data_IF_793715526630
#
_entry.id   IF_793715526630
#
_cell.length_a   1.000
_cell.length_b   1.000
_cell.length_c   1.000
_cell.angle_alpha   90.00
_cell.angle_beta   90.00
_cell.angle_gamma   90.00
#
_symmetry.space_group_name_H-M   'P 1'
#
loop_
_entity.id
_entity.type
_entity.pdbx_description
1 polymer ?
#
# COMPACT_ATOMS: atom_id res chain seq x y z
N UNK A 1 16.66 -12.76 -2.50
CA UNK A 1 16.06 -12.44 -1.73
C UNK A 1 15.49 -13.62 -0.55
N UNK A 2 15.22 -13.05 0.26
CA UNK A 2 15.50 -13.06 1.68
C UNK A 2 14.23 -13.79 1.58
N UNK A 3 13.86 -15.20 2.45
CA UNK A 3 12.37 -15.72 2.75
C UNK A 3 11.69 -14.43 4.47
N UNK A 4 10.56 -14.15 3.71
CA UNK A 4 10.03 -12.95 4.70
C UNK A 4 9.05 -14.02 5.31
N UNK A 5 8.70 -13.72 6.89
CA UNK A 5 7.32 -14.60 7.24
C UNK A 5 6.01 -14.45 6.89
N UNK A 6 5.29 -15.51 6.39
CA UNK A 6 4.28 -15.43 5.96
C UNK A 6 3.20 -14.72 6.43
N UNK A 7 2.67 -13.84 5.75
CA UNK A 7 1.72 -13.07 6.59
C UNK A 7 0.12 -13.28 6.56
N UNK A 8 -0.40 -13.45 7.76
CA UNK A 8 -1.64 -14.39 8.15
C UNK A 8 -2.63 -13.65 8.87
N UNK A 9 -3.67 -13.76 8.71
CA UNK A 9 -4.55 -13.50 9.74
C UNK A 9 -5.22 -11.72 9.31
N UNK A 10 -5.12 -12.18 8.05
CA UNK A 10 -5.72 -10.32 7.59
C UNK A 10 -6.78 -10.69 6.80
N UNK A 11 -7.74 -9.79 7.13
CA UNK A 11 -9.38 -9.99 6.60
C UNK A 11 -9.06 -9.21 5.04
N UNK A 12 -10.53 -10.22 3.89
CA UNK A 12 -9.92 -9.62 2.77
C UNK A 12 -10.08 -8.20 2.31
N UNK A 13 -10.98 -7.35 3.21
CA UNK A 13 -11.01 -5.67 3.35
C UNK A 13 -10.23 -5.06 4.15
N UNK A 14 -8.92 -5.61 4.98
CA UNK A 14 -7.94 -4.91 5.36
C UNK A 14 -6.82 -4.28 4.73
N UNK A 15 -6.14 -3.43 4.68
CA UNK A 15 -5.60 -2.61 4.32
C UNK A 15 -4.22 -2.91 5.21
N UNK A 16 -3.33 -3.82 4.07
CA UNK A 16 -1.93 -4.40 4.10
C UNK A 16 -0.93 -3.52 4.33
N UNK A 17 -0.39 -2.54 5.56
CA UNK A 17 0.71 -2.07 5.95
C UNK A 17 1.50 -2.86 6.45
N UNK A 18 3.20 -2.81 5.89
CA UNK A 18 4.02 -3.06 6.17
C UNK A 18 5.42 -2.70 6.56
N UNK A 19 5.80 -2.35 7.75
CA UNK A 19 6.89 -1.68 8.17
C UNK A 19 8.09 -2.28 7.96
N UNK A 20 8.68 -1.47 6.78
CA UNK A 20 10.36 -1.90 6.40
C UNK A 20 11.18 -0.69 7.03
N UNK A 21 11.10 0.35 7.35
CA UNK A 21 12.32 1.04 8.34
C UNK A 21 11.52 1.16 9.67
N UNK A 22 12.86 1.19 10.71
CA UNK A 22 12.65 0.83 12.02
C UNK A 22 13.53 2.17 12.90
N UNK A 23 13.96 3.22 11.71
CA UNK A 23 14.72 3.73 12.67
C UNK A 23 14.35 4.73 13.31
N UNK A 24 12.61 5.00 13.21
CA UNK A 24 12.07 6.07 14.36
C UNK A 24 10.55 5.57 14.64
N UNK A 25 10.56 5.22 15.94
CA UNK A 25 9.24 5.16 16.14
C UNK A 25 8.30 5.93 16.63
N UNK A 26 8.96 6.75 16.95
CA UNK A 26 7.36 8.26 16.96
C UNK A 26 6.96 8.39 15.70
N UNK A 27 8.06 8.51 14.44
CA UNK A 27 7.50 8.57 13.19
C UNK A 27 6.42 7.27 13.16
N UNK A 28 6.75 6.36 13.40
CA UNK A 28 5.93 5.19 12.87
C UNK A 28 4.48 5.15 14.07
N UNK A 29 4.28 5.59 15.19
CA UNK A 29 3.42 5.87 16.14
C UNK A 29 2.29 6.72 15.21
N UNK A 30 2.96 7.80 14.69
CA UNK A 30 1.73 8.74 14.10
C UNK A 30 1.62 8.24 12.49
N UNK A 31 2.50 7.51 12.18
CA UNK A 31 1.70 6.85 11.12
C UNK A 31 0.52 6.11 11.21
N UNK A 32 0.81 5.31 12.39
CA UNK A 32 -0.73 3.96 12.59
C UNK A 32 -1.56 4.95 13.05
N UNK A 33 -1.52 5.80 13.70
CA UNK A 33 -2.45 6.75 14.18
C UNK A 33 -3.38 7.42 13.28
N UNK A 34 -2.32 7.98 12.22
CA UNK A 34 -3.30 9.06 11.02
C UNK A 34 -4.10 7.54 10.01
N UNK A 35 -3.75 6.50 9.92
CA UNK A 35 -4.11 5.42 9.35
C UNK A 35 -5.68 4.81 10.04
N UNK A 36 -5.57 4.74 11.65
CA UNK A 36 -6.80 4.05 12.19
C UNK A 36 -7.73 5.46 12.23
N UNK A 37 -7.23 6.83 12.61
CA UNK A 37 -8.42 7.85 12.18
C UNK A 37 -9.44 7.76 11.28
N UNK A 38 -8.83 7.24 9.95
CA UNK A 38 -9.67 7.13 8.84
C UNK A 38 -10.38 5.43 8.44
N UNK A 39 -10.16 4.64 9.45
CA UNK A 39 -10.76 3.85 9.55
C UNK A 39 -12.22 3.17 9.86
N UNK A 40 -12.85 4.53 10.35
CA UNK A 40 -14.43 4.86 10.37
C UNK A 40 -14.75 4.21 11.50
N UNK A 41 -15.94 4.59 11.97
CA UNK A 41 -16.80 3.46 12.90
C UNK A 41 -18.27 3.26 12.72
N UNK A 42 -18.12 1.67 12.32
CA UNK A 42 -19.34 1.14 11.74
C UNK A 42 -19.21 -0.32 11.29
N UNK A 43 -19.53 -1.51 10.92
CA UNK A 43 -19.56 -2.56 10.55
C UNK A 43 -18.85 -2.92 9.18
N UNK A 44 -18.84 -1.71 8.35
CA UNK A 44 -17.77 -1.76 7.26
C UNK A 44 -16.65 -1.03 7.72
N UNK A 45 -15.97 -0.60 8.11
CA UNK A 45 -14.74 -0.48 8.67
C UNK A 45 -13.57 -1.30 8.35
N UNK A 46 -13.03 -0.79 7.55
CA UNK A 46 -11.66 -1.11 6.75
C UNK A 46 -10.71 -1.16 7.67
N UNK A 47 -10.67 -2.39 8.40
CA UNK A 47 -9.25 -2.25 9.22
C UNK A 47 -7.79 -2.28 8.71
N UNK A 48 -7.12 -1.94 9.71
CA UNK A 48 -5.65 -1.97 8.71
C UNK A 48 -4.86 -2.93 9.53
N UNK A 49 -4.35 -4.14 8.98
CA UNK A 49 -3.60 -5.12 8.97
C UNK A 49 -2.22 -4.94 8.92
N UNK A 50 -0.80 -4.62 10.39
CA UNK A 50 -0.01 -4.32 9.98
C UNK A 50 0.68 -5.26 9.79
N UNK A 51 1.56 -5.09 9.51
CA UNK A 51 3.28 -6.16 10.00
C UNK A 51 4.33 -4.83 10.79
N UNK A 52 4.63 -4.74 11.77
CA UNK A 52 5.29 -4.74 12.59
C UNK A 52 6.19 -5.63 13.03
N UNK A 53 7.21 -6.35 12.16
CA UNK A 53 8.12 -7.45 12.49
C UNK A 53 9.29 -6.40 11.75
N UNK A 54 10.68 -6.85 12.86
CA UNK A 54 11.55 -6.32 12.32
C UNK A 54 12.45 -7.59 11.49
N UNK A 55 11.77 -8.72 10.82
CA UNK A 55 12.20 -9.44 9.93
C UNK A 55 11.43 -9.34 8.42
N UNK A 56 11.44 -7.94 9.14
CA UNK A 56 10.68 -7.27 7.50
C UNK A 56 11.43 -5.90 7.22
N UNK A 57 12.40 -5.69 8.26
CA UNK A 57 13.15 -4.67 8.20
C UNK A 57 14.23 -4.68 6.92
N UNK A 58 14.28 -3.22 5.96
CA UNK A 58 14.48 -3.10 4.42
C UNK A 58 14.28 -4.27 3.74
N UNK A 59 13.27 -4.83 3.85
CA UNK A 59 12.47 -5.66 2.75
C UNK A 59 12.34 -4.81 1.78
N UNK A 60 12.78 -5.32 0.09
CA UNK A 60 12.72 -4.64 -0.95
C UNK A 60 11.18 -4.63 -1.62
N UNK A 61 10.46 -4.04 -2.06
CA UNK A 61 9.09 -4.36 -3.01
C UNK A 61 9.03 -5.55 -3.39
N UNK A 62 10.13 -6.42 -4.11
CA UNK A 62 9.98 -7.41 -4.77
C UNK A 62 10.11 -8.39 -3.31
N UNK A 63 10.69 -8.66 -2.39
CA UNK A 63 10.54 -9.33 -1.16
C UNK A 63 9.11 -9.54 -0.60
N UNK A 64 8.50 -7.95 -0.53
CA UNK A 64 7.02 -8.28 0.17
C UNK A 64 6.33 -8.40 -1.18
N UNK A 65 5.70 -8.60 -2.37
CA UNK A 65 5.19 -9.12 -3.65
C UNK A 65 5.46 -10.00 -3.49
N UNK A 66 6.39 -11.03 -3.20
CA UNK A 66 6.59 -12.50 -3.49
C UNK A 66 6.09 -12.78 -1.81
N UNK A 67 6.37 -12.01 -0.63
CA UNK A 67 5.75 -12.69 0.45
C UNK A 67 3.83 -12.44 0.23
N UNK A 68 3.05 -11.45 -0.48
CA UNK A 68 1.51 -11.57 -0.24
C UNK A 68 0.99 -12.33 -1.15
N UNK A 69 1.90 -13.09 -2.60
CA UNK A 69 2.20 -13.80 -4.15
C UNK A 69 0.43 -14.37 -3.97
N UNK A 70 0.43 -15.15 -2.72
CA UNK A 70 -0.63 -16.63 -2.16
C UNK A 70 -1.86 -15.56 -2.07
N UNK A 71 -2.14 -14.46 -1.98
CA UNK A 71 -3.10 -13.42 -1.50
C UNK A 71 -3.80 -12.69 -2.82
N UNK A 72 -4.73 -13.60 -3.24
CA UNK A 72 -5.74 -13.47 -4.69
C UNK A 72 -6.53 -12.18 -4.37
N UNK A 73 -7.25 -12.08 -3.35
CA UNK A 73 -7.87 -10.57 -3.18
C UNK A 73 -7.49 -9.16 -2.52
N UNK A 74 -5.62 -9.53 -2.26
CA UNK A 74 -4.88 -7.85 -2.39
C UNK A 74 -4.53 -7.14 -3.47
N UNK A 75 -5.12 -6.32 -4.11
CA UNK A 75 -4.84 -5.62 -4.69
C UNK A 75 -4.00 -4.74 -4.58
N UNK A 76 -2.88 -4.07 -3.97
CA UNK A 76 -2.19 -3.08 -3.05
C UNK A 76 -1.66 -3.58 -1.50
N UNK A 77 -0.64 -3.41 -1.84
CA UNK A 77 0.34 -2.71 -0.30
C UNK A 77 1.00 -1.57 -0.03
N UNK A 78 0.76 -1.69 1.20
CA UNK A 78 1.40 -0.27 1.30
C UNK A 78 2.84 -0.61 2.54
N UNK A 79 4.21 -0.04 2.18
CA UNK A 79 5.16 -0.02 2.59
C UNK A 79 5.38 1.88 3.20
N UNK A 80 5.95 1.24 4.51
CA UNK A 80 6.08 2.18 5.95
C UNK A 80 7.89 2.13 4.84
N UNK A 81 8.38 3.38 4.79
CA UNK A 81 9.52 2.97 4.50
C UNK A 81 10.82 4.21 4.95
N UNK A 82 11.80 4.10 4.60
CA UNK A 82 13.25 5.20 5.18
C UNK A 82 11.90 6.33 4.73
N UNK A 83 11.41 6.65 3.60
CA UNK A 83 10.40 8.17 3.23
C UNK A 83 9.24 8.32 3.75
N UNK A 84 8.85 7.53 4.53
CA UNK A 84 7.50 7.04 5.40
C UNK A 84 7.91 7.87 6.46
N UNK A 85 9.16 7.45 7.24
CA UNK A 85 9.61 7.84 8.40
C UNK A 85 10.26 9.04 8.69
N UNK A 86 10.65 9.56 7.59
CA UNK A 86 11.47 11.29 7.28
C UNK A 86 10.65 12.04 7.03
N UNK A 87 9.89 11.96 6.06
CA UNK A 87 8.72 12.91 5.70
C UNK A 87 8.00 13.35 6.48
N UNK A 88 7.44 14.82 6.45
CA UNK A 88 6.42 14.99 7.43
C UNK A 88 4.90 14.88 7.20
N UNK A 89 4.51 14.50 5.74
CA UNK A 89 3.85 13.90 5.57
C UNK A 89 3.42 12.05 5.51
N UNK A 90 4.38 11.75 6.04
CA UNK A 90 4.41 9.97 6.48
C UNK A 90 4.45 9.54 5.37
N UNK A 91 4.11 9.45 3.97
CA UNK A 91 4.04 9.06 2.72
C UNK A 91 3.97 7.56 2.81
N UNK A 92 2.81 6.94 1.99
CA UNK A 92 3.05 5.43 2.63
C UNK A 92 3.26 4.75 0.91
N UNK A 93 4.34 4.18 0.51
CA UNK A 93 4.65 3.63 -0.78
C UNK A 93 3.67 2.78 -1.22
N UNK A 94 2.15 2.91 -1.85
CA UNK A 94 1.20 1.98 -2.60
C UNK A 94 2.13 1.26 -3.27
N UNK A 95 1.80 -0.25 -3.90
CA UNK A 95 2.78 -1.13 -5.06
C UNK A 95 1.93 -1.94 -4.71
N UNK A 96 1.46 -2.17 -6.30
CA UNK A 96 0.60 -2.89 -7.31
C UNK A 96 0.59 -3.99 -7.12
N UNK A 97 -0.30 -5.54 -6.57
CA UNK A 97 0.55 -6.29 -6.84
C UNK A 97 -0.32 -7.12 -8.11
N UNK A 98 -0.23 -6.31 -8.82
CA UNK A 98 -0.50 -6.47 -10.13
C UNK A 98 0.51 -7.19 -11.42
N UNK A 99 0.29 -8.85 -11.64
CA UNK A 99 1.53 -9.03 -12.26
C UNK A 99 1.04 -9.29 -14.19
N UNK A 100 1.81 -8.84 -14.71
CA UNK A 100 1.62 -9.39 -16.23
C UNK A 100 1.08 -10.27 -16.56
N UNK A 101 0.82 -11.64 -16.35
CA UNK A 101 0.41 -12.86 -16.23
C UNK A 101 -1.15 -12.30 -16.20
N UNK A 102 -1.75 -11.77 -15.15
CA UNK A 102 -3.14 -11.20 -14.73
C UNK A 102 -3.69 -10.67 -15.97
N UNK A 103 -2.84 -9.62 -16.71
CA UNK A 103 -3.63 -8.62 -18.09
C UNK A 103 -3.35 -10.01 -19.36
N UNK A 104 -4.77 -8.86 -19.88
CA UNK A 104 -5.15 -9.56 -20.84
C UNK A 104 -4.20 -9.40 -22.22
N UNK A 105 -3.36 -8.66 -22.33
CA UNK A 105 -2.08 -8.53 -23.56
C UNK A 105 -1.12 -7.35 -22.68
N UNK A 106 -0.10 -7.35 -23.67
CA UNK A 106 0.99 -6.61 -23.30
C UNK A 106 0.60 -4.88 -23.05
N UNK A 107 -0.56 -4.65 -24.01
CA UNK A 107 -0.91 -3.46 -24.33
C UNK A 107 -1.86 -2.84 -22.84
N UNK A 108 -3.04 -4.04 -22.50
CA UNK A 108 -3.39 -4.06 -21.25
C UNK A 108 -2.46 -3.45 -20.22
N UNK A 109 -1.29 -4.58 -19.65
CA UNK A 109 -0.77 -4.25 -18.62
C UNK A 109 0.51 -3.04 -19.08
N UNK A 110 0.46 -2.26 -20.35
CA UNK A 110 1.06 -1.32 -20.34
C UNK A 110 0.34 0.47 -20.02
N UNK A 111 -1.15 0.14 -19.96
CA UNK A 111 -2.32 0.39 -19.51
C UNK A 111 -2.57 1.04 -18.46
N UNK A 112 -2.62 -0.97 -17.08
CA UNK A 112 -2.99 -0.01 -16.15
C UNK A 112 -1.50 -0.07 -15.13
N UNK A 113 -0.18 -0.06 -16.11
CA UNK A 113 1.07 0.29 -15.00
C UNK A 113 1.66 1.33 -15.96
N UNK A 114 0.64 2.42 -16.77
CA UNK A 114 1.38 3.52 -17.61
C UNK A 114 2.23 4.69 -16.25
N UNK A 115 1.44 4.48 -15.25
CA UNK A 115 2.15 5.59 -14.27
C UNK A 115 3.40 4.97 -13.28
N UNK A 116 3.66 3.66 -13.66
CA UNK A 116 4.43 2.45 -13.04
C UNK A 116 3.43 1.66 -11.53
N UNK A 117 4.23 0.74 -11.12
CA UNK A 117 3.47 0.30 -10.31
C UNK A 117 3.59 0.62 -8.67
N UNK A 118 3.72 1.76 -8.53
CA UNK A 118 4.31 2.04 -7.25
C UNK A 118 3.72 3.91 -7.63
N UNK A 119 3.15 4.53 -6.21
CA UNK A 119 3.14 5.43 -5.98
C UNK A 119 3.15 6.26 -4.37
N UNK A 120 3.25 6.95 -3.74
CA UNK A 120 2.81 7.74 -2.67
C UNK A 120 1.59 8.29 -2.40
N UNK A 121 0.89 7.65 -1.27
CA UNK A 121 -0.20 7.97 -0.72
C UNK A 121 0.01 8.62 0.66
N UNK A 122 -0.42 9.61 1.13
CA UNK A 122 -0.22 9.97 2.46
C UNK A 122 -1.45 8.90 3.35
N UNK A 123 -1.25 8.62 5.01
CA UNK A 123 -1.90 7.37 5.44
C UNK A 123 -3.11 7.67 5.73
N UNK A 124 -3.80 9.03 4.81
CA UNK A 124 -5.14 9.00 5.06
C UNK A 124 -5.94 8.57 4.21
N UNK A 125 -4.73 8.51 2.87
CA UNK A 125 -5.32 7.95 1.57
C UNK A 125 -5.51 6.98 1.63
N UNK A 126 -5.31 5.82 2.29
CA UNK A 126 -4.81 4.25 2.20
C UNK A 126 -5.85 3.29 2.14
N UNK A 127 -7.17 3.92 2.97
CA UNK A 127 -8.25 3.13 3.09
C UNK A 127 -8.70 3.37 1.71
N UNK A 128 -9.34 4.97 1.38
CA UNK A 128 -9.78 5.29 -0.36
C UNK A 128 -8.89 4.29 -1.11
N UNK A 129 -7.60 4.23 -1.03
CA UNK A 129 -7.11 3.18 -2.34
C UNK A 129 -7.70 1.93 -1.99
N UNK A 130 -7.39 1.70 -1.13
CA UNK A 130 -7.70 0.13 -0.65
C UNK A 130 -9.54 -0.43 -1.55
N UNK A 131 -10.02 0.19 -0.60
CA UNK A 131 -11.54 0.27 -0.79
C UNK A 131 -11.91 -0.08 -2.37
N UNK A 132 -11.19 1.26 -2.82
CA UNK A 132 -11.85 1.27 -4.20
C UNK A 132 -11.22 0.21 -5.17
N UNK A 133 -10.08 -0.02 -5.02
CA UNK A 133 -9.62 -1.32 -5.77
C UNK A 133 -10.27 -2.59 -5.40
N UNK A 134 -10.49 -2.84 -4.28
CA UNK A 134 -11.12 -4.12 -3.62
C UNK A 134 -12.73 -4.40 -4.02
N UNK A 135 -13.07 -3.30 -4.31
CA UNK A 135 -14.63 -3.36 -4.86
C UNK A 135 -14.52 -3.05 -6.42
N UNK A 136 -13.43 -2.81 -7.39
CA UNK A 136 -13.21 -2.36 -8.35
C UNK A 136 -13.75 -0.90 -8.99
N UNK A 137 -14.19 -0.07 -8.28
CA UNK A 137 -14.78 1.43 -8.81
C UNK A 137 -13.72 1.96 -8.96
N UNK A 138 -12.49 1.86 -8.85
CA UNK A 138 -11.05 2.47 -9.56
C UNK A 138 -9.70 1.72 -9.85
N UNK A 139 -9.41 1.88 -10.83
CA UNK A 139 -7.92 1.50 -10.81
C UNK A 139 -6.74 1.88 -9.98
N UNK A 140 -5.61 1.11 -10.18
CA UNK A 140 -4.30 1.57 -9.46
C UNK A 140 -3.74 2.72 -10.23
N UNK A 141 -3.80 2.48 -11.35
CA UNK A 141 -3.36 3.25 -12.29
C UNK A 141 -3.69 4.54 -12.48
N UNK A 142 -5.33 4.85 -12.06
CA UNK A 142 -5.92 5.93 -11.31
C UNK A 142 -5.32 6.84 -10.46
N UNK A 143 -5.31 6.03 -9.65
CA UNK A 143 -4.17 6.82 -7.93
C UNK A 143 -2.74 6.96 -8.28
N UNK A 144 -2.09 6.35 -9.12
CA UNK A 144 -1.05 6.91 -9.89
C UNK A 144 -0.86 7.91 -10.27
N UNK A 145 -1.87 8.17 -11.53
CA UNK A 145 -2.11 9.57 -12.15
C UNK A 145 -2.48 10.55 -11.12
N UNK A 146 -3.22 10.25 -10.37
CA UNK A 146 -3.26 11.48 -9.66
C UNK A 146 -1.97 11.89 -9.01
N UNK A 147 -1.54 10.74 -8.41
CA UNK A 147 -0.34 11.02 -7.56
C UNK A 147 0.77 11.89 -8.34
N UNK A 148 0.98 11.35 -9.46
CA UNK A 148 2.00 11.68 -10.82
C UNK A 148 1.70 13.51 -10.98
N UNK A 149 0.05 13.76 -11.00
CA UNK A 149 -0.19 15.20 -11.07
C UNK A 149 0.07 16.05 -10.23
N UNK A 150 0.00 15.17 -9.01
CA UNK A 150 0.35 15.95 -7.78
C UNK A 150 1.88 17.28 -7.75
N UNK A 151 2.04 18.05 -7.36
CA UNK A 151 3.24 18.99 -6.92
C UNK A 151 3.87 17.85 -5.95
N UNK A 152 4.01 17.52 -5.19
CA UNK A 152 4.52 16.76 -4.55
C UNK A 152 4.70 15.24 -4.60
N UNK A 153 4.30 14.69 -5.90
CA UNK A 153 4.23 13.29 -6.37
C UNK A 153 3.40 12.48 -5.11
N UNK A 154 2.46 13.12 -4.48
CA UNK A 154 1.31 12.43 -3.26
C UNK A 154 0.04 12.07 -4.03
N UNK A 155 -0.54 11.18 -3.64
CA UNK A 155 -2.21 11.08 -3.35
C UNK A 155 -2.68 10.95 -2.30
N UNK A 156 -3.26 12.36 -2.00
CA UNK A 156 -4.40 12.66 -0.69
C UNK A 156 -5.92 12.79 -1.56
N UNK A 157 -6.63 12.09 -0.76
CA UNK A 157 -8.08 12.06 -0.69
C UNK A 157 -8.58 13.47 -0.15
N UNK A 158 -9.48 13.69 -1.20
CA UNK A 158 -10.19 15.09 -1.23
C UNK A 158 -11.28 15.30 -0.48
#
# INVERSE_FOLDING_TARGET
MRALPAITGRDEFDVLVVRTDYHDDQAWQDVTAALTEQGGAGRFEAHVHVIDDPAWAEASVDEVLNAVRADEDLSVVFLADRTTMQAASHPLLAVTTLTREECLDDADYEQLTEFGREFRAVPAGAHDVHANLSIGNLGFEEYAAWAHDDPEGLFRPV
#
